data_IF_175274334560
#
_entry.id   IF_175274334560
#
_cell.length_a   1.000
_cell.length_b   1.000
_cell.length_c   1.000
_cell.angle_alpha   90.00
_cell.angle_beta   90.00
_cell.angle_gamma   90.00
#
_symmetry.space_group_name_H-M   'P 1'
#
loop_
_entity.id
_entity.type
_entity.pdbx_description
1 polymer ?
#
# COMPACT_ATOMS: atom_id res chain seq x y z
N UNK A 1 -7.34 7.42 9.07
CA UNK A 1 -7.49 5.84 8.29
C UNK A 1 -6.67 5.54 9.36
N UNK A 2 -7.14 3.78 9.49
CA UNK A 2 -6.73 2.74 9.76
C UNK A 2 -6.14 1.40 8.88
N UNK A 3 -4.45 1.15 9.10
CA UNK A 3 -4.36 -0.04 8.06
C UNK A 3 -4.08 -0.95 9.15
N UNK A 4 -4.50 -2.27 8.83
CA UNK A 4 -4.01 -3.14 9.94
C UNK A 4 -3.92 -4.66 8.75
N UNK A 5 -3.12 -5.34 8.99
CA UNK A 5 -3.29 -7.03 8.41
C UNK A 5 -3.95 -7.79 8.69
N UNK A 6 -4.60 -8.66 7.91
CA UNK A 6 -5.22 -9.57 7.57
C UNK A 6 -4.43 -11.06 7.51
N UNK A 7 -5.03 -11.94 8.02
CA UNK A 7 -4.16 -13.20 7.31
C UNK A 7 -4.15 -13.56 5.77
N UNK A 8 -3.58 -14.50 5.77
CA UNK A 8 -2.67 -14.62 3.59
C UNK A 8 -2.37 -13.26 3.16
N UNK A 9 -1.24 -12.73 4.15
CA UNK A 9 -0.62 -10.98 3.37
C UNK A 9 -1.52 -10.43 2.57
N UNK A 10 -3.06 -10.17 3.31
CA UNK A 10 -4.19 -9.58 2.62
C UNK A 10 -3.78 -8.08 4.05
N UNK A 11 -3.80 -7.08 3.26
CA UNK A 11 -3.82 -5.59 3.73
C UNK A 11 -5.46 -5.20 3.79
N UNK A 12 -5.85 -3.89 5.06
CA UNK A 12 -7.23 -3.85 5.17
C UNK A 12 -6.55 -2.19 5.61
N UNK A 13 -7.23 -1.38 4.70
CA UNK A 13 -7.63 0.35 4.46
C UNK A 13 -9.03 0.10 5.34
N UNK A 14 -9.12 1.25 6.09
CA UNK A 14 -10.55 1.58 6.62
C UNK A 14 -10.51 2.65 7.38
N UNK A 15 -11.66 3.88 6.48
CA UNK A 15 -11.69 4.81 6.80
C UNK A 15 -13.48 4.68 6.79
N UNK A 16 -13.83 5.12 8.16
CA UNK A 16 -15.46 5.66 8.05
C UNK A 16 -15.75 4.21 8.15
N UNK A 17 -17.16 4.34 7.48
CA UNK A 17 -17.67 3.16 6.57
C UNK A 17 -17.57 2.67 5.61
N UNK A 18 -15.86 2.71 4.98
CA UNK A 18 -15.41 2.17 4.02
C UNK A 18 -13.95 0.90 4.16
N UNK A 19 -13.95 -0.01 3.87
CA UNK A 19 -13.15 -1.16 4.14
C UNK A 19 -12.11 -1.28 2.00
N UNK A 20 -10.91 -0.86 2.62
CA UNK A 20 -10.33 -1.74 0.73
C UNK A 20 -9.18 -3.03 1.38
N UNK A 21 -9.42 -3.72 0.66
CA UNK A 21 -9.15 -5.17 1.19
C UNK A 21 -7.99 -4.84 0.07
N UNK A 22 -6.39 -5.10 0.32
CA UNK A 22 -5.56 -4.82 -0.40
C UNK A 22 -5.01 -6.46 -0.71
N UNK A 23 -5.42 -7.22 -1.99
CA UNK A 23 -4.97 -8.59 -1.76
C UNK A 23 -3.95 -9.14 -3.13
N UNK A 24 -3.44 -10.54 -2.70
CA UNK A 24 -2.06 -10.64 -4.20
C UNK A 24 -2.23 -10.68 -5.67
N UNK A 25 -4.13 -10.82 -6.16
CA UNK A 25 -4.17 -10.24 -7.43
C UNK A 25 -5.53 -8.63 -7.53
N UNK A 26 -6.03 -9.05 -6.53
CA UNK A 26 -7.05 -7.91 -6.43
C UNK A 26 -7.53 -7.35 -5.10
N UNK A 27 -7.77 -6.03 -5.69
CA UNK A 27 -8.55 -5.06 -4.68
C UNK A 27 -9.92 -5.12 -4.52
N UNK A 28 -10.56 -5.27 -3.27
CA UNK A 28 -11.90 -5.25 -3.01
C UNK A 28 -12.03 -3.45 -1.97
N UNK A 29 -12.89 -3.09 -2.89
CA UNK A 29 -13.98 -2.08 -2.16
C UNK A 29 -15.17 -2.48 -1.42
N UNK A 30 -14.61 -2.66 -0.18
CA UNK A 30 -16.47 -2.86 0.42
C UNK A 30 -16.86 -1.30 1.12
N UNK A 31 -18.38 -1.16 0.81
CA UNK A 31 -18.91 -0.06 1.95
C UNK A 31 -20.45 -0.28 2.11
N UNK A 32 -21.65 0.56 1.76
CA UNK A 32 -22.41 0.96 1.58
C UNK A 32 -23.19 0.17 0.65
N UNK A 33 -23.98 -0.80 0.28
CA UNK A 33 -24.38 -1.79 -0.40
C UNK A 33 -23.37 -3.35 -0.79
N UNK A 34 -23.04 -3.54 -2.68
CA UNK A 34 -22.37 -4.30 -2.80
C UNK A 34 -20.95 -4.18 -2.37
N UNK A 35 -20.17 -5.35 -2.60
CA UNK A 35 -18.20 -4.95 -2.85
C UNK A 35 -17.96 -5.75 -4.31
N UNK A 36 -17.03 -4.44 -4.28
CA UNK A 36 -16.13 -4.64 -5.95
C UNK A 36 -14.94 -4.51 -6.51
N UNK A 37 -14.07 -5.90 -6.67
CA UNK A 37 -13.55 -6.55 -7.14
C UNK A 37 -12.53 -5.83 -7.72
N UNK A 38 -11.41 -5.28 -7.69
CA UNK A 38 -10.42 -4.97 -9.25
C UNK A 38 -9.27 -5.76 -9.37
N UNK A 39 -9.37 -6.09 -10.54
CA UNK A 39 -7.86 -7.43 -10.98
C UNK A 39 -7.42 -6.95 -11.88
N UNK A 40 -7.47 -5.83 -12.43
CA UNK A 40 -6.49 -5.27 -13.48
C UNK A 40 -5.71 -4.06 -13.18
N UNK A 41 -5.02 -3.38 -14.64
CA UNK A 41 -4.82 -2.06 -14.41
C UNK A 41 -5.62 -1.42 -15.16
N UNK A 42 -5.44 0.27 -14.56
CA UNK A 42 -6.74 1.57 -14.84
C UNK A 42 -6.77 1.88 -13.98
N UNK A 43 -7.99 2.93 -14.28
CA UNK A 43 -8.36 4.07 -13.83
C UNK A 43 -9.72 3.35 -12.73
N UNK A 44 -10.04 3.78 -11.59
CA UNK A 44 -11.19 3.14 -10.77
C UNK A 44 -11.41 4.80 -9.77
N UNK A 45 -12.78 5.25 -9.53
CA UNK A 45 -13.42 5.63 -8.78
C UNK A 45 -14.65 4.68 -7.77
N UNK A 46 -14.58 4.38 -6.51
CA UNK A 46 -15.61 3.53 -6.18
C UNK A 46 -15.63 3.78 -4.69
N UNK A 47 -16.69 4.22 -4.29
CA UNK A 47 -17.13 4.57 -3.16
C UNK A 47 -16.63 6.02 -2.53
N UNK A 48 -16.36 6.84 -3.70
CA UNK A 48 -14.99 7.81 -3.27
C UNK A 48 -13.53 7.18 -2.89
N UNK A 49 -13.15 5.92 -3.03
CA UNK A 49 -11.59 5.79 -3.33
C UNK A 49 -11.51 5.83 -4.87
N UNK A 50 -10.29 6.12 -4.69
CA UNK A 50 -9.68 6.29 -6.42
C UNK A 50 -8.28 5.33 -6.05
N UNK A 51 -8.12 4.43 -7.49
CA UNK A 51 -7.84 3.49 -7.40
C UNK A 51 -7.28 3.37 -9.20
N UNK A 52 -6.20 3.72 -9.04
CA UNK A 52 -4.95 3.70 -10.22
C UNK A 52 -4.05 2.37 -9.91
N UNK A 53 -4.26 1.25 -11.23
CA UNK A 53 -3.37 0.25 -11.23
C UNK A 53 -2.51 0.34 -12.71
N UNK A 54 -1.58 0.47 -12.49
CA UNK A 54 -0.05 0.39 -13.48
C UNK A 54 0.58 -1.31 -13.61
N UNK A 55 0.45 -1.94 -15.02
CA UNK A 55 1.17 -2.83 -15.23
C UNK A 55 2.87 -2.84 -15.28
N UNK A 56 3.11 -3.53 -14.56
CA UNK A 56 5.15 -3.47 -14.77
C UNK A 56 5.23 -4.45 -16.29
N UNK A 57 5.58 -3.70 -17.04
CA UNK A 57 6.37 -4.36 -18.22
C UNK A 57 7.49 -5.64 -17.82
N UNK A 58 8.34 -5.47 -17.01
CA UNK A 58 8.81 -7.11 -17.14
C UNK A 58 8.38 -8.01 -16.37
N UNK A 59 7.51 -7.52 -14.71
CA UNK A 59 6.97 -9.05 -14.15
C UNK A 59 5.84 -9.19 -14.56
N UNK A 60 4.57 -8.27 -15.46
CA UNK A 60 3.56 -8.27 -15.99
C UNK A 60 2.62 -8.38 -14.56
N UNK A 61 3.34 -8.12 -13.61
CA UNK A 61 2.49 -7.56 -11.93
C UNK A 61 1.55 -6.29 -12.17
N UNK A 62 0.65 -6.45 -11.65
CA UNK A 62 0.24 -5.01 -11.41
C UNK A 62 0.26 -4.28 -9.98
N UNK A 63 0.73 -3.28 -9.91
CA UNK A 63 1.02 -2.26 -8.67
C UNK A 63 -0.09 -1.48 -8.76
N UNK A 64 -0.76 -0.75 -7.21
CA UNK A 64 -1.89 -0.17 -7.29
C UNK A 64 -1.47 1.26 -6.20
N UNK A 65 -1.90 2.19 -6.50
CA UNK A 65 -2.10 3.78 -5.86
C UNK A 65 -3.39 3.46 -6.01
N UNK A 66 -3.62 3.89 -4.43
CA UNK A 66 -5.04 3.95 -3.75
C UNK A 66 -5.01 5.72 -3.01
N UNK A 67 -5.95 6.18 -3.04
CA UNK A 67 -5.93 7.94 -2.67
C UNK A 67 -7.34 7.16 -1.62
N UNK A 68 -7.03 7.60 -0.55
CA UNK A 68 -8.66 7.91 0.46
C UNK A 68 -8.32 8.90 1.19
N UNK A 69 -9.39 9.19 1.22
CA UNK A 69 -9.40 10.42 2.46
C UNK A 69 -7.87 11.10 2.42
N UNK A 70 -7.97 11.50 1.31
CA UNK A 70 -6.03 12.27 1.09
C UNK A 70 -5.07 11.64 1.09
N UNK A 71 -5.08 10.43 1.65
CA UNK A 71 -3.76 9.63 1.93
C UNK A 71 -3.66 8.84 0.83
N UNK A 72 -2.37 8.54 0.28
CA UNK A 72 -2.16 8.06 -1.26
C UNK A 72 -1.06 6.80 -0.90
N UNK A 73 -1.47 5.56 -0.73
CA UNK A 73 -1.37 4.38 -0.53
C UNK A 73 -0.59 3.69 -1.25
N UNK A 74 0.49 3.25 -1.79
CA UNK A 74 0.76 2.11 -2.92
C UNK A 74 1.59 1.05 -1.77
N UNK A 75 0.53 -0.24 -3.16
CA UNK A 75 0.63 -1.56 -2.99
C UNK A 75 1.26 -2.00 -3.63
N UNK A 76 2.60 -2.64 -3.15
CA UNK A 76 4.02 -3.37 -4.09
C UNK A 76 3.22 -5.06 -3.81
N UNK A 77 2.98 -5.31 -2.77
CA UNK A 77 3.02 -6.52 -2.55
C UNK A 77 4.65 -7.21 -2.29
N UNK A 78 4.86 -8.44 -3.40
CA UNK A 78 6.14 -9.25 -4.06
C UNK A 78 6.41 -8.96 -5.28
N UNK A 79 6.19 -7.43 -5.48
CA UNK A 79 6.93 -6.79 -6.92
C UNK A 79 8.67 -6.34 -6.31
N UNK A 80 9.44 -6.85 -7.07
CA UNK A 80 10.67 -6.96 -7.11
C UNK A 80 11.64 -6.39 -8.14
N UNK A 81 10.59 -5.22 -8.73
CA UNK A 81 11.64 -4.73 -9.81
C UNK A 81 11.90 -3.63 -9.73
N UNK A 82 12.46 -2.47 -10.56
CA UNK A 82 12.51 -1.15 -10.40
C UNK A 82 11.25 -0.04 -11.52
N UNK A 83 10.74 0.68 -10.88
CA UNK A 83 9.88 1.13 -11.87
C UNK A 83 10.45 2.57 -12.79
N UNK A 84 9.47 2.47 -13.77
CA UNK A 84 9.99 3.46 -14.99
C UNK A 84 9.68 5.25 -14.22
N UNK A 85 10.82 5.98 -14.79
CA UNK A 85 10.50 7.23 -14.17
C UNK A 85 9.09 7.67 -14.47
N UNK A 86 8.55 7.46 -16.11
CA UNK A 86 6.79 8.14 -15.68
C UNK A 86 5.89 7.05 -14.37
N UNK A 87 6.27 6.25 -14.13
CA UNK A 87 5.68 4.96 -12.73
C UNK A 87 6.17 6.29 -11.76
N UNK A 88 6.97 6.60 -11.52
CA UNK A 88 7.39 7.32 -10.44
C UNK A 88 6.84 8.50 -10.06
N UNK A 89 7.00 9.43 -11.10
CA UNK A 89 6.44 10.50 -11.21
C UNK A 89 5.14 10.62 -11.01
N UNK A 90 4.07 9.44 -11.42
CA UNK A 90 2.66 9.03 -10.76
C UNK A 90 2.20 9.00 -9.17
N UNK A 91 3.73 8.46 -8.97
CA UNK A 91 3.45 8.30 -7.65
C UNK A 91 4.39 9.17 -6.70
N UNK A 92 4.45 10.63 -6.51
CA UNK A 92 4.66 11.56 -6.30
C UNK A 92 4.01 11.64 -4.87
N UNK A 93 4.77 12.01 -4.07
CA UNK A 93 3.92 12.28 -2.34
C UNK A 93 2.97 11.34 -2.06
N UNK A 94 3.49 9.64 -2.00
CA UNK A 94 3.09 8.92 -1.53
C UNK A 94 3.30 9.01 -0.21
N UNK A 95 2.12 8.49 0.79
CA UNK A 95 2.55 9.18 2.12
C UNK A 95 2.51 7.28 2.95
N UNK A 96 1.95 6.76 2.03
CA UNK A 96 2.46 5.13 2.74
C UNK A 96 2.84 3.85 1.55
N UNK A 97 3.55 3.46 1.44
CA UNK A 97 4.21 1.60 0.60
C UNK A 97 3.60 0.62 1.82
N UNK A 98 2.94 -0.28 1.01
CA UNK A 98 3.15 -1.57 1.27
C UNK A 98 3.59 -2.56 0.70
N UNK A 99 4.67 -3.28 0.84
CA UNK A 99 5.63 -4.21 0.39
C UNK A 99 5.85 -5.09 1.54
N UNK A 100 5.85 -6.70 0.57
CA UNK A 100 6.69 -7.94 1.48
C UNK A 100 7.87 -8.03 1.30
N UNK A 101 8.38 -7.15 0.56
CA UNK A 101 9.91 -8.15 0.48
C UNK A 101 10.98 -6.44 -0.04
N UNK A 102 12.02 -6.27 -0.08
CA UNK A 102 12.97 -5.43 0.08
C UNK A 102 13.01 -4.84 -1.57
N UNK A 103 12.35 -4.50 -2.25
CA UNK A 103 12.13 -4.10 -3.45
C UNK A 103 12.68 -2.49 -3.94
N UNK A 104 13.55 -2.35 -4.75
CA UNK A 104 13.74 -1.24 -5.12
C UNK A 104 13.50 -0.18 -5.22
N UNK A 105 11.94 -0.55 -5.74
CA UNK A 105 10.66 0.65 -5.96
C UNK A 105 10.70 1.56 -4.62
N UNK A 106 10.85 0.99 -3.80
CA UNK A 106 10.96 1.32 -2.23
C UNK A 106 11.56 2.93 -2.04
N UNK A 107 13.07 2.94 -2.53
CA UNK A 107 14.08 3.61 -2.41
C UNK A 107 13.07 5.47 -3.58
N UNK A 108 12.21 4.61 -5.15
CA UNK A 108 12.05 5.22 -6.11
C UNK A 108 10.96 6.76 -5.13
N UNK A 109 10.46 5.66 -4.58
CA UNK A 109 8.73 6.43 -4.31
C UNK A 109 9.21 7.24 -2.93
N UNK A 110 9.97 6.90 -2.15
CA UNK A 110 10.19 7.50 -0.90
C UNK A 110 9.04 7.49 0.00
N UNK A 111 8.53 6.83 0.62
CA UNK A 111 7.19 6.73 1.71
C UNK A 111 7.46 7.67 2.43
N UNK A 112 6.23 8.23 3.18
CA UNK A 112 6.93 8.58 4.61
C UNK A 112 6.37 6.99 5.37
N UNK A 113 5.70 6.14 5.85
CA UNK A 113 5.52 5.37 5.46
C UNK A 113 5.98 3.78 5.26
N UNK A 114 6.58 2.88 5.44
CA UNK A 114 6.88 1.91 4.46
C UNK A 114 6.28 0.79 5.74
N UNK A 115 4.95 -0.18 5.59
CA UNK A 115 4.69 -1.04 5.89
C UNK A 115 4.63 -2.40 5.19
N UNK A 116 5.23 -3.67 6.54
CA UNK A 116 5.46 -4.89 5.99
C UNK A 116 4.83 -6.16 7.12
N UNK A 117 4.84 -6.91 6.78
CA UNK A 117 4.06 -8.16 7.59
C UNK A 117 5.48 -9.23 8.27
N UNK A 118 6.61 -9.15 7.21
CA UNK A 118 7.70 -9.85 7.20
C UNK A 118 8.73 -8.87 7.71
N UNK A 119 8.89 -9.78 8.72
CA UNK A 119 10.07 -8.79 10.35
C UNK A 119 11.54 -9.61 9.17
N UNK A 120 11.62 -10.15 8.21
CA UNK A 120 13.21 -10.38 7.71
C UNK A 120 13.27 -9.18 7.05
N UNK A 121 12.56 -8.67 6.02
CA UNK A 121 12.79 -7.84 5.45
C UNK A 121 12.84 -6.55 6.49
N UNK A 122 12.17 -5.93 7.21
CA UNK A 122 12.47 -5.00 8.54
C UNK A 122 13.47 -4.90 9.10
N UNK A 123 14.23 -6.01 9.53
CA UNK A 123 16.03 -6.59 9.73
C UNK A 123 16.89 -6.17 8.34
N UNK A 124 16.50 -6.60 7.60
CA UNK A 124 17.39 -6.50 5.79
C UNK A 124 17.81 -4.54 5.63
N UNK A 125 16.41 -3.99 5.96
CA UNK A 125 16.35 -2.87 5.43
C UNK A 125 17.57 -1.76 6.65
N UNK A 126 17.31 -2.66 8.31
CA UNK A 126 17.80 -1.80 8.63
C UNK A 126 17.43 -0.34 9.07
N UNK A 127 15.95 -0.39 9.25
CA UNK A 127 15.23 0.85 9.83
C UNK A 127 14.59 0.32 11.17
N UNK A 128 14.42 1.80 11.98
CA UNK A 128 13.65 1.48 13.31
C UNK A 128 12.54 0.71 13.06
N UNK A 129 11.85 -0.45 13.33
CA UNK A 129 10.82 -1.15 12.90
C UNK A 129 10.08 -1.02 14.09
N UNK A 130 8.85 -0.42 14.07
CA UNK A 130 8.05 0.06 14.80
C UNK A 130 6.99 -1.63 14.34
N UNK A 131 6.71 -2.29 15.40
CA UNK A 131 5.80 -3.78 15.71
C UNK A 131 4.39 -3.01 16.08
N UNK A 132 3.12 -2.73 15.57
CA UNK A 132 1.97 -2.42 15.77
C UNK A 132 0.79 -3.71 15.19
N UNK A 133 -0.38 -3.94 15.78
CA UNK A 133 -1.81 -4.65 15.16
C UNK A 133 -2.55 -3.87 14.26
N UNK A 134 -2.14 -2.97 14.29
CA UNK A 134 -3.11 -1.41 13.83
C UNK A 134 -2.35 -0.17 13.81
N UNK A 135 -1.96 0.14 12.19
CA UNK A 135 -1.18 1.63 12.40
C UNK A 135 -2.55 2.74 12.12
N UNK A 136 -3.04 3.43 12.68
CA UNK A 136 -3.58 5.03 12.86
C UNK A 136 -2.63 5.84 12.23
N UNK A 137 -3.48 6.23 10.69
CA UNK A 137 -2.99 7.24 9.85
C UNK A 137 -3.77 9.09 9.98
N UNK A 138 -2.96 9.91 9.82
CA UNK A 138 -3.37 11.11 10.07
C UNK A 138 -2.09 12.02 8.90
N UNK A 139 -2.82 12.77 8.55
CA UNK A 139 -1.85 13.21 6.94
C UNK A 139 -0.77 14.87 7.51
N UNK A 140 -1.35 15.04 9.02
CA UNK A 140 -0.88 15.81 9.53
C UNK A 140 0.29 15.36 10.34
N UNK A 141 0.44 14.41 10.59
CA UNK A 141 1.34 13.71 11.54
C UNK A 141 2.04 12.53 11.27
N UNK A 142 2.03 12.58 9.78
CA UNK A 142 3.07 11.98 8.77
C UNK A 142 4.64 12.29 9.20
N UNK A 143 5.37 11.37 9.24
CA UNK A 143 7.16 11.41 9.49
C UNK A 143 7.49 12.18 8.49
N UNK A 144 8.78 13.03 8.81
CA UNK A 144 9.85 13.59 7.58
C UNK A 144 10.40 12.75 7.16
N UNK A 145 11.13 11.80 7.53
CA UNK A 145 11.47 10.29 6.96
C UNK A 145 11.32 9.31 7.20
N UNK A 146 11.40 8.21 6.32
CA UNK A 146 10.67 6.77 5.72
C UNK A 146 10.45 6.16 7.18
N UNK A 147 9.75 5.71 8.37
CA UNK A 147 9.11 4.48 9.20
C UNK A 147 8.69 3.64 8.89
N UNK A 148 9.76 2.31 9.40
CA UNK A 148 9.24 1.38 8.83
C UNK A 148 8.36 0.83 9.86
N UNK A 149 6.98 0.16 9.73
CA UNK A 149 5.59 -0.36 10.98
C UNK A 149 5.88 -2.02 10.11
N UNK A 150 5.93 -2.64 11.05
CA UNK A 150 5.73 -4.12 11.26
C UNK A 150 4.32 -4.03 11.59
N UNK A 151 3.59 -4.72 10.68
CA UNK A 151 2.14 -5.13 11.16
C UNK A 151 1.97 -6.80 11.49
N UNK A 152 1.94 -6.85 12.52
CA UNK A 152 1.50 -8.23 13.50
C UNK A 152 -0.36 -8.90 12.85
N UNK A 153 -0.36 -9.61 12.24
CA UNK A 153 -1.16 -10.59 11.82
C UNK A 153 -2.61 -10.96 12.87
N UNK A 154 -3.90 -10.53 12.73
CA UNK A 154 -4.82 -10.48 13.44
C UNK A 154 -5.36 -11.86 13.53
#
# INVERSE_FOLDING_TARGET
MDISSLKNDLYQLKHKDIRVVLGKEKITVEGKGEAIEIEGPGEYEIKGVRIWGERLKSSGKVLFLIDLDQIRIVYLGKINEPLTELIVDELDGVDVLISEINSPAIKQINPSYLITTNQEMARELGLAARQETKLGLNKLSLPEETELVVLDSK
#
